data_IF_495877509412
#
_entry.id   IF_495877509412
#
_cell.length_a   1.000
_cell.length_b   1.000
_cell.length_c   1.000
_cell.angle_alpha   90.00
_cell.angle_beta   90.00
_cell.angle_gamma   90.00
#
_symmetry.space_group_name_H-M   'P 1'
#
loop_
_entity.id
_entity.type
_entity.pdbx_description
1 polymer ?
#
# COMPACT_ATOMS: atom_id res chain seq x y z
N UNK A 1 -23.52 15.82 18.26
CA UNK A 1 -23.04 16.05 17.23
C UNK A 1 -22.06 14.36 16.66
N UNK A 2 -22.45 13.77 15.83
CA UNK A 2 -22.78 12.29 15.75
C UNK A 2 -22.43 12.06 14.21
N UNK A 3 -21.08 12.89 13.69
CA UNK A 3 -21.78 12.71 11.92
C UNK A 3 -20.16 13.39 11.78
N UNK A 4 -19.28 12.35 11.21
CA UNK A 4 -17.95 12.47 10.65
C UNK A 4 -17.43 11.38 10.38
N UNK A 5 -17.38 10.58 11.08
CA UNK A 5 -16.80 9.41 10.65
C UNK A 5 -17.10 8.70 9.77
N UNK A 6 -18.51 8.77 9.16
CA UNK A 6 -18.79 7.75 8.14
C UNK A 6 -18.64 8.81 6.55
N UNK A 7 -18.61 10.11 7.10
CA UNK A 7 -18.06 10.45 5.29
C UNK A 7 -16.33 10.63 4.88
N UNK A 8 -15.42 10.53 6.62
CA UNK A 8 -14.31 10.58 6.04
C UNK A 8 -13.70 9.48 5.46
N UNK A 9 -14.83 8.21 5.53
CA UNK A 9 -14.61 6.85 4.94
C UNK A 9 -15.05 6.39 3.70
N UNK A 10 -15.85 6.87 2.86
CA UNK A 10 -16.29 7.14 2.03
C UNK A 10 -15.06 7.64 1.10
N UNK A 11 -14.41 8.92 1.17
CA UNK A 11 -13.65 9.44 1.13
C UNK A 11 -12.52 8.47 0.40
N UNK A 12 -12.09 7.56 1.07
CA UNK A 12 -10.72 6.85 0.51
C UNK A 12 -11.66 5.52 -0.32
N UNK A 13 -10.92 5.19 -1.65
CA UNK A 13 -11.10 4.80 -2.25
C UNK A 13 -9.74 3.25 -2.51
N UNK A 14 -10.22 2.52 -2.98
CA UNK A 14 -9.10 1.08 -3.47
C UNK A 14 -8.35 1.79 -4.81
N UNK A 15 -7.41 1.99 -4.64
CA UNK A 15 -6.41 2.74 -6.26
C UNK A 15 -6.31 0.81 -6.58
N UNK A 16 -7.34 0.49 -7.61
CA UNK A 16 -7.19 -0.47 -8.63
C UNK A 16 -6.01 -0.93 -9.24
N UNK A 17 -5.31 -0.02 -9.76
CA UNK A 17 -4.01 0.72 -10.56
C UNK A 17 -2.98 0.10 -9.79
N UNK A 18 -2.68 0.59 -8.71
CA UNK A 18 -1.65 -0.16 -7.14
C UNK A 18 -1.92 -1.29 -6.93
N UNK A 19 -3.16 -2.07 -6.90
CA UNK A 19 -3.16 -3.61 -6.79
C UNK A 19 -2.81 -4.43 -7.76
N UNK A 20 -3.00 -4.20 -8.85
CA UNK A 20 -2.32 -4.93 -10.14
C UNK A 20 -1.03 -4.20 -10.20
N UNK A 21 -0.45 -3.14 -10.35
CA UNK A 21 0.61 -3.04 -9.89
C UNK A 21 1.70 -3.86 -8.98
N UNK A 22 0.97 -3.78 -7.64
CA UNK A 22 1.59 -4.82 -6.18
C UNK A 22 1.45 -6.09 -7.18
N UNK A 23 0.62 -6.85 -7.58
CA UNK A 23 0.09 -7.98 -8.02
C UNK A 23 1.54 -8.44 -8.89
N UNK A 24 1.29 -8.10 -9.92
CA UNK A 24 2.48 -7.80 -10.89
C UNK A 24 3.91 -7.72 -10.54
N UNK A 25 4.37 -7.02 -9.21
CA UNK A 25 5.45 -7.00 -8.66
C UNK A 25 5.75 -8.53 -8.23
N UNK A 26 4.64 -8.69 -7.25
CA UNK A 26 5.04 -10.06 -6.29
C UNK A 26 4.53 -11.20 -7.40
N UNK A 27 4.49 -11.01 -8.70
CA UNK A 27 4.63 -12.07 -9.91
C UNK A 27 6.00 -12.59 -9.98
N UNK A 28 6.82 -11.20 -10.09
CA UNK A 28 7.31 -10.83 -10.75
C UNK A 28 8.99 -11.60 -9.66
N UNK A 29 8.59 -11.31 -8.47
CA UNK A 29 9.26 -11.57 -7.57
C UNK A 29 9.81 -10.60 -6.64
N UNK A 30 9.63 -9.23 -6.87
CA UNK A 30 9.92 -8.34 -6.46
C UNK A 30 9.07 -8.07 -5.08
N UNK A 31 9.40 -8.72 -4.14
CA UNK A 31 8.78 -8.95 -2.61
C UNK A 31 9.85 -8.97 -2.26
N UNK A 32 10.25 -8.08 -0.85
CA UNK A 32 11.12 -7.62 -0.03
C UNK A 32 10.38 -8.69 1.63
N UNK A 33 11.09 -9.84 1.74
CA UNK A 33 10.32 -10.76 2.67
C UNK A 33 11.14 -10.29 4.12
N UNK A 34 10.48 -9.16 4.62
CA UNK A 34 10.54 -8.55 5.85
C UNK A 34 10.38 -9.14 7.05
N UNK A 35 10.66 -9.23 8.56
CA UNK A 35 10.77 -9.59 9.45
C UNK A 35 9.21 -9.19 10.09
N UNK A 36 8.48 -9.74 10.57
CA UNK A 36 6.82 -9.31 11.18
C UNK A 36 7.61 -7.85 12.04
N UNK A 37 6.87 -6.93 11.57
CA UNK A 37 6.94 -5.62 12.44
C UNK A 37 7.56 -4.55 12.59
N UNK A 38 8.38 -4.48 11.41
CA UNK A 38 9.22 -3.63 11.34
C UNK A 38 9.06 -2.59 10.05
N UNK A 39 8.00 -2.65 9.82
CA UNK A 39 7.27 -1.23 8.99
C UNK A 39 7.27 -0.13 8.84
N UNK A 40 7.05 -0.03 10.51
CA UNK A 40 7.23 1.63 11.01
C UNK A 40 9.22 1.95 10.95
N UNK A 41 10.13 1.67 11.06
CA UNK A 41 11.68 1.46 10.73
C UNK A 41 11.76 1.87 9.48
N UNK A 42 11.16 0.71 8.04
CA UNK A 42 10.98 0.49 6.69
C UNK A 42 10.51 1.52 6.09
N UNK A 43 9.65 2.32 6.61
CA UNK A 43 8.67 3.38 6.01
C UNK A 43 9.67 4.63 5.37
N UNK A 44 9.69 4.79 4.01
CA UNK A 44 10.31 5.86 3.01
C UNK A 44 10.24 7.24 3.90
N UNK A 45 11.24 7.72 4.61
CA UNK A 45 11.75 9.22 4.82
C UNK A 45 10.75 10.00 3.78
N UNK A 46 10.10 11.23 4.50
CA UNK A 46 9.69 12.33 3.69
C UNK A 46 10.81 12.27 2.58
N UNK A 47 11.61 12.68 2.71
CA UNK A 47 12.73 12.12 1.70
C UNK A 47 12.96 11.74 0.68
N UNK A 48 12.78 10.30 0.41
CA UNK A 48 13.02 9.60 -0.55
C UNK A 48 11.54 9.51 -0.81
N UNK A 49 10.46 9.82 -0.33
CA UNK A 49 8.89 10.58 -0.93
C UNK A 49 9.39 11.08 -1.85
N UNK A 50 10.13 12.15 -1.64
CA UNK A 50 10.13 13.81 -2.28
C UNK A 50 10.78 13.37 -4.02
N UNK A 51 11.85 12.82 -3.65
CA UNK A 51 12.55 12.22 -4.55
C UNK A 51 12.23 11.35 -5.42
N UNK A 52 11.28 10.51 -4.93
CA UNK A 52 10.63 9.27 -5.85
C UNK A 52 9.54 10.16 -7.06
N UNK A 53 8.79 10.95 -5.95
CA UNK A 53 8.59 12.32 -6.73
C UNK A 53 8.43 12.84 -7.93
N UNK A 54 9.78 13.72 -7.46
CA UNK A 54 10.53 14.58 -8.87
C UNK A 54 11.32 13.42 -9.80
N UNK A 55 11.23 12.43 -9.66
CA UNK A 55 12.24 11.28 -10.20
C UNK A 55 11.34 10.74 -11.41
N UNK A 56 9.93 10.41 -10.58
CA UNK A 56 8.71 9.83 -11.66
C UNK A 56 7.75 10.26 -11.63
N UNK A 57 7.53 11.26 -10.51
CA UNK A 57 5.69 12.33 -10.62
C UNK A 57 4.69 11.44 -9.71
N UNK A 58 3.90 11.67 -9.41
CA UNK A 58 2.28 11.41 -8.67
C UNK A 58 2.17 10.31 -9.46
N UNK A 59 1.60 10.12 -10.88
CA UNK A 59 1.25 9.08 -10.97
C UNK A 59 1.87 7.84 -11.33
N UNK A 60 2.68 7.53 -10.80
CA UNK A 60 3.81 6.50 -10.31
C UNK A 60 3.78 6.56 -8.27
N UNK A 61 3.85 7.75 -8.04
CA UNK A 61 3.89 7.40 -6.30
C UNK A 61 2.13 6.90 -6.08
N UNK A 62 1.52 6.87 -6.66
CA UNK A 62 0.05 6.52 -6.84
C UNK A 62 -0.35 5.23 -6.98
N UNK A 63 0.32 4.51 -7.80
CA UNK A 63 0.47 2.92 -7.77
C UNK A 63 1.04 2.41 -6.43
N UNK A 64 1.99 2.84 -5.81
CA UNK A 64 2.35 2.46 -4.65
C UNK A 64 1.39 2.37 -3.34
N UNK A 65 0.55 3.05 -3.82
CA UNK A 65 -0.47 3.28 -2.42
C UNK A 65 -1.92 2.71 -2.99
N UNK A 66 -2.40 2.13 -1.73
CA UNK A 66 -3.53 1.09 -1.93
C UNK A 66 -4.50 1.93 -1.92
N UNK A 67 -5.30 3.20 -0.94
CA UNK A 67 -5.58 3.69 -0.92
C UNK A 67 -5.74 5.28 -1.39
N UNK A 68 -7.10 5.78 -2.23
CA UNK A 68 -6.63 6.89 -2.42
C UNK A 68 -7.78 7.75 -1.80
N UNK A 69 -7.68 9.14 -1.20
CA UNK A 69 -8.21 9.97 -0.37
C UNK A 69 -8.95 11.11 -1.32
N UNK A 70 -9.92 11.11 -2.18
CA UNK A 70 -10.23 11.98 -2.62
C UNK A 70 -10.76 13.64 -2.88
N UNK A 71 -10.74 13.40 -1.33
CA UNK A 71 -10.90 15.17 -0.55
C UNK A 71 -9.38 15.46 -0.51
N UNK A 72 -8.20 14.79 -1.23
CA UNK A 72 -7.05 15.65 -1.34
C UNK A 72 -6.78 15.68 -2.77
N UNK A 73 -5.92 17.55 -3.06
CA UNK A 73 -5.40 17.14 -5.02
C UNK A 73 -4.86 16.00 -5.06
N UNK A 74 -4.93 15.57 -6.36
CA UNK A 74 -3.63 14.14 -7.12
C UNK A 74 -2.47 15.12 -6.92
N UNK A 75 -1.87 16.53 -6.79
CA UNK A 75 -0.48 16.45 -6.77
C UNK A 75 0.00 16.76 -5.18
N UNK A 76 -1.17 15.96 -4.12
CA UNK A 76 -1.18 16.19 -2.54
C UNK A 76 -0.58 14.28 -1.62
N UNK A 77 0.50 14.70 -1.42
CA UNK A 77 1.07 13.10 -0.61
C UNK A 77 0.19 12.63 0.29
N UNK A 78 -0.37 13.44 1.01
CA UNK A 78 -1.82 12.95 1.41
C UNK A 78 -3.03 12.24 1.17
N UNK A 79 -3.07 12.37 -0.56
CA UNK A 79 -4.38 12.09 -0.74
C UNK A 79 -3.71 10.64 -1.42
N UNK A 80 -2.79 9.74 -1.23
CA UNK A 80 -2.22 8.57 -1.03
C UNK A 80 -2.04 8.07 -0.03
N UNK A 81 -2.36 6.91 0.45
CA UNK A 81 -2.98 5.91 1.81
C UNK A 81 -2.22 4.87 1.51
N UNK A 82 -2.11 3.80 2.66
CA UNK A 82 -1.42 2.82 2.61
C UNK A 82 -0.84 2.59 1.86
N UNK A 83 0.36 2.77 1.81
CA UNK A 83 1.90 2.40 1.07
C UNK A 83 2.35 0.73 1.75
N UNK A 84 2.33 0.06 0.87
CA UNK A 84 2.43 -1.50 0.38
C UNK A 84 4.09 -1.70 0.25
N UNK A 85 4.88 -0.79 0.28
CA UNK A 85 6.02 -1.43 -0.07
C UNK A 85 6.95 0.16 -0.49
N UNK A 86 8.25 0.27 -0.29
CA UNK A 86 9.59 0.50 -0.47
C UNK A 86 9.56 1.52 -2.04
N UNK A 87 8.67 1.78 -2.41
CA UNK A 87 8.78 2.30 -3.97
C UNK A 87 9.50 1.32 -5.03
N UNK A 88 10.16 -0.24 -4.74
CA UNK A 88 10.66 -0.63 -5.25
C UNK A 88 10.85 -1.81 -5.28
N UNK A 89 10.11 -2.68 -3.89
CA UNK A 89 9.72 -3.79 -3.74
C UNK A 89 8.89 -3.40 -2.80
N UNK A 90 7.42 -5.21 -3.20
CA UNK A 90 6.27 -5.25 -2.12
C UNK A 90 6.99 -5.88 -1.14
N UNK A 91 6.66 -5.10 0.52
CA UNK A 91 7.00 -5.04 1.36
C UNK A 91 5.85 -6.04 1.89
N UNK A 92 6.16 -7.71 2.54
CA UNK A 92 5.08 -8.63 3.13
C UNK A 92 4.63 -7.49 4.45
N UNK A 93 5.32 -7.15 5.14
CA UNK A 93 4.52 -5.89 6.68
C UNK A 93 4.30 -4.66 5.69
N UNK A 94 4.75 -4.01 5.01
CA UNK A 94 3.67 -3.22 4.37
C UNK A 94 2.49 -3.33 4.13
N UNK A 95 2.31 -4.42 3.40
CA UNK A 95 0.71 -5.03 3.18
C UNK A 95 0.27 -5.68 4.20
N UNK A 96 0.76 -6.16 5.19
CA UNK A 96 0.06 -6.87 6.56
C UNK A 96 -0.30 -5.06 7.48
N UNK A 97 0.36 -3.87 7.58
CA UNK A 97 0.26 -2.94 8.54
C UNK A 97 -0.90 -2.25 7.46
N UNK A 98 -1.10 -2.03 6.20
CA UNK A 98 -1.99 -2.00 5.25
C UNK A 98 -3.61 -2.51 5.93
N UNK A 99 -3.43 -3.55 5.47
CA UNK A 99 -4.89 -4.11 5.87
C UNK A 99 -5.36 -4.61 7.42
N UNK A 100 -4.49 -4.31 8.38
CA UNK A 100 -5.17 -4.21 9.48
C UNK A 100 -5.23 -2.76 10.15
N UNK A 101 -4.97 -1.70 9.44
CA UNK A 101 -5.05 -0.65 9.11
C UNK A 101 -6.77 0.00 8.57
N UNK A 102 -6.72 -1.01 7.06
CA UNK A 102 -7.79 -0.69 6.44
C UNK A 102 -8.94 -1.36 6.98
N UNK A 103 -8.98 -2.42 7.72
CA UNK A 103 -10.22 -3.27 8.79
C UNK A 103 -9.93 -2.46 9.54
N UNK A 104 -9.33 -1.59 10.96
CA UNK A 104 -9.42 -0.88 11.21
C UNK A 104 -10.46 0.42 11.55
N UNK A 105 -10.02 1.08 10.22
CA UNK A 105 -11.11 2.01 10.04
C UNK A 105 -12.16 1.44 9.13
N UNK A 106 -12.50 0.32 8.65
CA UNK A 106 -13.87 -0.29 7.66
C UNK A 106 -13.56 -0.53 6.20
N UNK A 107 -12.53 -0.37 6.03
CA UNK A 107 -12.14 0.34 4.38
C UNK A 107 -12.20 -1.05 3.83
N UNK A 108 -13.49 -1.80 3.82
CA UNK A 108 -13.02 -3.37 3.27
C UNK A 108 -12.58 -3.43 1.75
N UNK A 109 -13.09 -2.58 0.54
CA UNK A 109 -12.15 -2.98 -0.66
C UNK A 109 -10.33 -2.78 0.08
N UNK A 110 -10.08 -2.15 0.11
CA UNK A 110 -8.86 -1.85 0.82
C UNK A 110 -7.97 -3.21 1.53
N UNK A 111 -8.80 -3.39 2.52
CA UNK A 111 -8.81 -4.38 3.20
C UNK A 111 -8.95 -6.08 2.38
N UNK A 112 -9.98 -6.09 1.42
CA UNK A 112 -10.18 -7.16 0.91
C UNK A 112 -8.75 -7.39 -0.33
N UNK A 113 -8.41 -6.15 -1.18
CA UNK A 113 -7.14 -6.43 -1.44
C UNK A 113 -6.03 -6.15 -1.42
N UNK A 114 -5.70 -5.36 -0.14
CA UNK A 114 -4.63 -6.08 1.11
C UNK A 114 -3.97 -7.51 1.42
N UNK A 115 -5.43 -8.04 1.45
CA UNK A 115 -5.76 -9.70 1.97
C UNK A 115 -5.10 -10.19 1.03
N UNK A 116 -5.50 -9.63 -0.31
CA UNK A 116 -5.23 -10.77 -1.56
C UNK A 116 -3.43 -10.98 -1.49
N UNK A 117 -3.30 -9.25 -1.91
CA UNK A 117 -1.80 -9.26 -2.08
C UNK A 117 -0.72 -9.93 -0.94
N UNK A 118 -1.25 -9.75 0.10
CA UNK A 118 -0.72 -10.82 1.13
C UNK A 118 -0.38 -12.42 0.74
N UNK A 119 -1.88 -12.79 0.90
CA UNK A 119 -2.12 -14.15 0.07
C UNK A 119 -0.91 -14.70 -0.87
N UNK A 120 -0.75 -13.94 -1.74
CA UNK A 120 0.10 -14.68 -3.35
C UNK A 120 1.19 -14.12 -2.65
N UNK A 121 1.99 -13.01 -1.85
CA UNK A 121 3.02 -12.72 -1.57
C UNK A 121 3.51 -14.24 -0.08
N UNK A 122 2.41 -14.63 0.49
CA UNK A 122 3.01 -15.71 1.26
C UNK A 122 2.87 -17.00 0.04
N UNK A 123 1.93 -17.63 -0.19
CA UNK A 123 2.46 -18.14 -1.65
C UNK A 123 3.52 -18.01 -2.24
N UNK A 124 3.98 -16.99 -2.82
CA UNK A 124 5.64 -16.77 -3.47
C UNK A 124 6.46 -16.92 -2.67
N UNK A 125 6.83 -16.24 -1.19
CA UNK A 125 7.47 -16.56 -0.08
C UNK A 125 7.59 -17.89 -0.07
N UNK A 126 6.31 -18.80 0.32
CA UNK A 126 7.14 -20.13 0.66
C UNK A 126 7.45 -20.52 -0.96
N UNK A 127 7.39 -20.72 -1.74
CA UNK A 127 8.23 -21.21 -3.05
C UNK A 127 9.29 -20.78 -3.00
N UNK A 128 9.64 -19.54 -2.33
CA UNK A 128 11.45 -19.23 -2.72
C UNK A 128 12.07 -20.00 -1.27
N UNK A 129 11.59 -20.01 -0.08
CA UNK A 129 11.75 -20.49 1.36
C UNK A 129 11.73 -22.07 1.49
N UNK A 130 11.40 -22.84 0.43
CA UNK A 130 11.53 -24.43 -0.40
C UNK A 130 12.36 -24.96 -1.39
N UNK A 131 12.89 -23.86 -1.89
CA UNK A 131 14.19 -24.05 -2.50
C UNK A 131 15.73 -23.94 -2.06
#
# INVERSE_FOLDING_TARGET
MVGNDQEKNDAVKLNVAAFEYAKELIKQGHVAADGRGEWGKHQPSAETQNEFIRMHGFGEYAKWHLGIDDRYAENTKRRYKFPYGDFKDVHRCGVLAAQSRAGQYNYYEIENAAAQLKAIIDMTGEAHAKR
#
